data_IF_375606688129
#
_entry.id   IF_375606688129
#
_cell.length_a   1.000
_cell.length_b   1.000
_cell.length_c   1.000
_cell.angle_alpha   90.00
_cell.angle_beta   90.00
_cell.angle_gamma   90.00
#
_symmetry.space_group_name_H-M   'P 1'
#
loop_
_entity.id
_entity.type
_entity.pdbx_description
1 polymer ?
#
# COMPACT_ATOMS: atom_id res chain seq x y z
N UNK A 1 9.87 -13.49 -16.49
CA UNK A 1 8.31 -13.57 -16.99
C UNK A 1 7.63 -12.25 -16.93
N UNK A 2 7.04 -11.96 -17.91
CA UNK A 2 6.35 -10.41 -18.15
C UNK A 2 5.55 -10.75 -17.08
N UNK A 3 4.46 -11.08 -16.48
CA UNK A 3 3.74 -10.74 -15.24
C UNK A 3 4.22 -10.51 -13.84
N UNK A 4 6.21 -11.24 -13.61
CA UNK A 4 6.95 -10.76 -12.96
C UNK A 4 7.43 -9.72 -12.80
N UNK A 5 7.28 -8.81 -14.00
CA UNK A 5 8.31 -7.04 -14.33
C UNK A 5 7.65 -6.20 -13.31
N UNK A 6 8.40 -5.59 -12.82
CA UNK A 6 7.63 -4.38 -12.10
C UNK A 6 6.73 -3.51 -11.87
N UNK A 7 5.73 -4.10 -11.78
CA UNK A 7 4.33 -3.05 -11.99
C UNK A 7 4.06 -1.74 -12.65
N UNK A 8 4.81 -1.01 -12.02
CA UNK A 8 5.35 0.45 -12.69
C UNK A 8 5.48 0.50 -14.06
N UNK A 9 5.78 -0.73 -14.95
CA UNK A 9 6.39 -0.87 -16.01
C UNK A 9 4.67 -0.87 -17.32
N UNK A 10 4.07 -0.91 -16.23
CA UNK A 10 2.57 -1.47 -17.46
C UNK A 10 3.15 -2.23 -18.36
N UNK A 11 4.26 -3.24 -18.70
CA UNK A 11 4.40 -4.16 -19.70
C UNK A 11 4.09 -5.84 -19.72
N UNK A 12 2.98 -5.93 -19.55
CA UNK A 12 2.48 -7.26 -19.63
C UNK A 12 1.22 -7.66 -20.50
N UNK A 13 0.09 -6.97 -20.06
CA UNK A 13 -0.96 -7.46 -20.77
C UNK A 13 -1.37 -6.97 -22.06
N UNK A 14 -0.48 -7.55 -23.03
CA UNK A 14 -0.79 -7.29 -24.58
C UNK A 14 -0.06 -8.82 -24.93
N UNK A 15 -0.88 -9.47 -25.71
CA UNK A 15 -0.11 -10.74 -27.04
C UNK A 15 1.54 -10.52 -27.16
N UNK A 16 1.34 -9.16 -27.74
CA UNK A 16 2.60 -8.49 -28.13
C UNK A 16 3.73 -8.35 -27.87
N UNK A 17 3.52 -8.69 -26.09
CA UNK A 17 4.56 -8.61 -25.34
C UNK A 17 4.67 -10.25 -24.70
N UNK A 18 6.30 -10.52 -25.35
CA UNK A 18 6.44 -11.89 -25.35
C UNK A 18 6.65 -12.12 -24.20
N UNK A 19 6.97 -13.75 -23.73
CA UNK A 19 6.26 -13.74 -22.01
C UNK A 19 7.39 -13.97 -21.55
N UNK A 20 9.19 -13.67 -22.15
CA UNK A 20 10.35 -13.88 -21.86
C UNK A 20 10.67 -12.32 -22.08
N UNK A 21 11.00 -11.68 -20.96
CA UNK A 21 11.82 -10.14 -20.98
C UNK A 21 13.02 -10.37 -20.24
N UNK A 22 14.24 -9.76 -20.47
CA UNK A 22 15.19 -9.46 -19.67
C UNK A 22 15.80 -7.99 -19.15
N UNK A 23 15.43 -7.60 -18.50
CA UNK A 23 15.86 -6.35 -17.53
C UNK A 23 17.05 -5.91 -17.56
N UNK A 24 17.77 -5.20 -18.55
CA UNK A 24 19.00 -5.34 -18.56
C UNK A 24 19.84 -3.79 -18.35
N UNK A 25 21.01 -4.10 -17.15
CA UNK A 25 21.33 -2.89 -16.75
C UNK A 25 21.97 -1.91 -17.36
N UNK A 26 22.12 -0.70 -17.37
CA UNK A 26 22.17 0.74 -18.27
C UNK A 26 23.95 0.42 -18.46
N UNK A 27 24.00 0.47 -19.80
CA UNK A 27 25.29 0.14 -20.47
C UNK A 27 25.50 -1.15 -20.78
N UNK A 28 24.67 -1.79 -20.53
CA UNK A 28 25.19 -3.67 -20.99
C UNK A 28 24.07 -3.57 -22.12
N UNK A 29 24.35 -4.53 -23.23
CA UNK A 29 23.25 -5.40 -24.23
C UNK A 29 23.22 -6.69 -24.26
N UNK A 30 22.25 -7.05 -24.71
CA UNK A 30 21.83 -8.79 -24.53
C UNK A 30 21.80 -9.02 -26.42
N UNK A 31 22.26 -9.82 -26.81
CA UNK A 31 21.69 -10.29 -27.67
C UNK A 31 22.63 -11.76 -28.06
N UNK A 32 21.94 -12.64 -28.51
CA UNK A 32 22.06 -14.10 -29.13
C UNK A 32 23.33 -14.19 -29.43
N UNK A 33 24.08 -13.69 -30.56
CA UNK A 33 25.43 -13.69 -31.09
C UNK A 33 26.10 -12.49 -30.84
N UNK A 34 27.68 -12.26 -30.45
CA UNK A 34 28.26 -11.06 -30.80
C UNK A 34 27.74 -10.36 -32.20
N UNK A 35 28.05 -11.03 -33.13
CA UNK A 35 27.65 -10.14 -34.77
C UNK A 35 26.18 -9.56 -34.63
N UNK A 36 25.31 -10.05 -33.79
CA UNK A 36 23.93 -9.13 -33.81
C UNK A 36 24.28 -7.43 -32.83
N UNK A 37 25.08 -7.55 -32.18
CA UNK A 37 25.53 -5.83 -31.68
C UNK A 37 26.12 -5.24 -32.92
N UNK A 38 26.89 -6.21 -33.56
CA UNK A 38 27.85 -5.52 -34.23
C UNK A 38 27.81 -5.06 -35.58
N UNK A 39 26.75 -5.70 -36.26
CA UNK A 39 25.99 -5.72 -37.77
C UNK A 39 25.01 -4.84 -38.19
N UNK A 40 25.17 -3.59 -38.57
CA UNK A 40 24.71 -2.70 -39.06
C UNK A 40 24.56 -2.57 -40.64
N UNK A 41 23.35 -2.75 -41.49
CA UNK A 41 23.72 -2.95 -42.79
C UNK A 41 24.64 -2.23 -43.63
N UNK A 42 25.41 -1.15 -42.60
CA UNK A 42 26.28 -0.18 -43.37
C UNK A 42 27.73 -0.78 -43.13
N UNK A 43 28.08 -1.11 -42.66
CA UNK A 43 29.40 -2.14 -42.57
C UNK A 43 30.75 -1.12 -41.36
N UNK A 44 29.68 -0.28 -40.82
CA UNK A 44 30.57 0.22 -39.62
C UNK A 44 30.37 -0.03 -38.61
N UNK A 45 31.45 -0.72 -37.68
CA UNK A 45 31.29 -1.08 -35.88
C UNK A 45 31.75 0.58 -35.60
N UNK A 46 30.64 0.90 -34.93
CA UNK A 46 30.74 1.68 -33.91
C UNK A 46 29.97 1.45 -32.71
N UNK A 47 31.06 1.65 -31.38
CA UNK A 47 29.78 1.34 -30.15
C UNK A 47 29.61 2.85 -30.31
N UNK A 48 27.73 2.68 -30.51
CA UNK A 48 27.01 4.09 -30.51
C UNK A 48 26.06 3.61 -28.58
N UNK A 49 25.75 4.99 -28.54
CA UNK A 49 24.55 4.95 -27.32
C UNK A 49 23.25 4.73 -27.89
N UNK A 50 22.61 4.07 -26.76
CA UNK A 50 21.46 3.30 -27.35
C UNK A 50 20.72 3.34 -26.41
N UNK A 51 19.15 2.93 -26.29
CA UNK A 51 18.24 3.81 -25.36
C UNK A 51 17.21 2.34 -25.52
N UNK A 52 16.35 2.21 -24.78
CA UNK A 52 15.59 0.82 -24.27
C UNK A 52 15.55 0.44 -23.00
N UNK A 53 16.02 0.97 -21.81
CA UNK A 53 16.53 0.66 -21.02
C UNK A 53 15.39 1.26 -19.93
N UNK A 54 15.28 0.88 -18.76
CA UNK A 54 14.35 0.97 -17.50
C UNK A 54 13.81 2.43 -17.35
N UNK A 55 12.72 3.17 -17.77
CA UNK A 55 12.67 4.04 -17.70
C UNK A 55 13.05 5.29 -16.39
N UNK A 56 13.49 4.62 -15.56
CA UNK A 56 13.66 5.24 -14.17
C UNK A 56 15.37 5.47 -14.38
N UNK A 57 16.17 5.18 -15.56
CA UNK A 57 17.45 5.30 -15.73
C UNK A 57 17.70 6.89 -15.72
N UNK A 58 18.70 7.79 -14.89
CA UNK A 58 18.69 9.17 -15.52
C UNK A 58 19.23 9.01 -17.06
N UNK A 59 19.42 8.40 -17.59
CA UNK A 59 19.87 8.29 -19.42
C UNK A 59 18.44 8.44 -20.13
N UNK A 60 17.64 7.35 -19.51
CA UNK A 60 16.81 7.50 -20.32
C UNK A 60 15.56 8.85 -20.03
N UNK A 61 15.61 9.49 -19.02
CA UNK A 61 14.75 10.51 -19.47
C UNK A 61 14.86 11.66 -20.14
N UNK A 62 13.88 12.44 -21.00
CA UNK A 62 13.47 13.00 -21.77
C UNK A 62 13.47 15.00 -21.40
N UNK A 63 13.64 15.94 -21.98
CA UNK A 63 13.67 16.97 -21.97
C UNK A 63 12.16 17.11 -22.27
N UNK A 64 11.17 18.12 -21.46
CA UNK A 64 9.86 18.90 -21.85
C UNK A 64 10.35 20.19 -21.26
N UNK A 65 9.76 21.26 -22.63
CA UNK A 65 9.69 22.55 -22.47
C UNK A 65 8.69 23.66 -22.70
N UNK A 66 7.82 23.76 -22.17
CA UNK A 66 6.32 24.56 -21.94
C UNK A 66 6.75 25.71 -22.19
N UNK A 67 6.37 26.20 -23.79
CA UNK A 67 6.17 28.17 -23.65
C UNK A 67 5.04 28.36 -24.34
N UNK A 68 4.26 29.65 -23.98
CA UNK A 68 3.16 29.94 -24.51
C UNK A 68 2.08 30.57 -23.23
N UNK A 69 1.39 31.21 -23.71
CA UNK A 69 0.38 32.17 -22.87
C UNK A 69 0.07 30.94 -22.04
N UNK A 70 -0.91 30.26 -22.33
CA UNK A 70 -1.06 29.53 -21.21
C UNK A 70 -0.18 28.92 -20.36
N UNK A 71 1.07 28.65 -20.88
CA UNK A 71 2.09 28.17 -19.70
C UNK A 71 2.62 28.84 -18.23
N UNK A 72 2.97 28.53 -17.53
CA UNK A 72 3.67 29.76 -16.27
C UNK A 72 5.04 30.19 -16.93
N UNK A 73 5.42 31.56 -16.23
CA UNK A 73 6.68 31.57 -16.64
C UNK A 73 7.19 31.75 -15.79
N UNK A 74 8.85 31.48 -16.17
CA UNK A 74 9.43 30.92 -15.38
C UNK A 74 9.32 29.70 -14.36
N UNK A 75 8.61 29.04 -14.40
CA UNK A 75 8.56 28.14 -13.83
C UNK A 75 9.16 26.75 -14.23
N UNK A 76 9.97 26.10 -13.15
CA UNK A 76 10.41 24.53 -12.89
C UNK A 76 9.47 23.60 -12.04
N UNK A 77 9.72 22.53 -12.63
CA UNK A 77 8.61 21.80 -12.09
C UNK A 77 9.50 20.35 -11.65
N UNK A 78 9.11 19.23 -11.00
CA UNK A 78 9.41 17.84 -10.77
C UNK A 78 9.03 17.53 -11.98
N UNK A 79 10.09 16.24 -11.88
CA UNK A 79 9.77 15.29 -13.30
C UNK A 79 8.23 14.64 -13.07
N UNK A 80 7.79 14.41 -14.47
CA UNK A 80 6.64 13.75 -14.26
C UNK A 80 6.56 13.03 -15.44
N UNK A 81 5.60 11.77 -15.80
CA UNK A 81 5.55 11.00 -16.92
C UNK A 81 4.70 11.72 -17.98
N UNK A 82 5.39 11.42 -19.32
CA UNK A 82 4.94 11.58 -20.55
C UNK A 82 3.00 11.40 -21.10
N UNK A 83 2.88 10.66 -20.36
CA UNK A 83 1.76 10.05 -20.34
C UNK A 83 0.40 11.17 -19.92
N UNK A 84 1.19 12.15 -19.46
CA UNK A 84 -0.18 13.21 -18.72
C UNK A 84 0.11 14.10 -19.68
N UNK A 85 1.16 14.16 -20.80
CA UNK A 85 0.74 15.07 -21.61
C UNK A 85 -0.29 15.17 -22.83
N UNK A 86 -0.98 14.12 -23.00
CA UNK A 86 -2.02 14.05 -23.75
C UNK A 86 -3.15 14.95 -22.97
N UNK A 87 -3.21 14.55 -21.97
CA UNK A 87 -4.76 15.44 -20.93
C UNK A 87 -3.99 16.92 -21.32
N UNK A 88 -2.67 17.48 -21.04
CA UNK A 88 -2.40 18.92 -21.34
C UNK A 88 -2.90 18.84 -22.48
N UNK A 89 -2.46 18.69 -23.42
CA UNK A 89 -2.76 18.72 -25.29
C UNK A 89 -4.41 18.96 -25.71
N UNK A 90 -4.95 18.26 -24.59
CA UNK A 90 -6.18 18.51 -24.63
C UNK A 90 -7.09 19.61 -24.02
N UNK A 91 -6.31 19.97 -23.02
CA UNK A 91 -6.92 20.82 -21.78
C UNK A 91 -6.30 22.53 -22.81
N UNK A 92 -5.19 22.84 -23.13
CA UNK A 92 -4.92 23.69 -24.29
C UNK A 92 -5.60 23.82 -25.34
N UNK A 93 -5.95 22.96 -26.31
CA UNK A 93 -7.09 22.53 -27.11
C UNK A 93 -8.44 23.05 -26.64
N UNK A 94 -8.57 23.06 -25.33
CA UNK A 94 -10.31 23.11 -25.38
C UNK A 94 -10.99 22.01 -25.61
N UNK A 95 -10.49 20.67 -25.89
CA UNK A 95 -11.14 19.69 -26.48
C UNK A 95 -11.00 18.54 -24.77
N UNK A 96 -12.30 17.66 -24.84
CA UNK A 96 -12.48 16.73 -24.09
C UNK A 96 -11.45 15.46 -24.28
N UNK A 97 -10.40 14.91 -23.54
CA UNK A 97 -9.47 13.84 -23.71
C UNK A 97 -10.75 12.49 -23.75
N UNK A 98 -9.97 11.46 -25.04
CA UNK A 98 -10.46 10.25 -24.39
C UNK A 98 -9.90 9.67 -23.50
N UNK A 99 -10.20 8.33 -23.17
CA UNK A 99 -9.71 7.45 -22.05
C UNK A 99 -8.85 7.13 -22.85
N UNK A 100 -7.55 7.53 -21.12
CA UNK A 100 -6.18 7.59 -21.55
C UNK A 100 -5.14 6.70 -19.78
N UNK A 101 -4.27 6.47 -19.67
CA UNK A 101 -3.80 6.68 -18.61
C UNK A 101 -3.01 7.83 -17.70
N UNK A 102 -3.25 8.82 -18.07
CA UNK A 102 -2.98 10.21 -17.92
C UNK A 102 -3.59 10.43 -16.75
N UNK A 103 -3.60 11.01 -15.64
CA UNK A 103 -4.38 11.37 -14.53
C UNK A 103 -4.79 12.76 -14.41
N UNK A 104 -5.78 13.00 -15.21
CA UNK A 104 -6.53 14.54 -15.77
C UNK A 104 -6.44 15.51 -14.18
N UNK A 105 -5.60 16.73 -14.46
CA UNK A 105 -5.35 17.77 -13.39
C UNK A 105 -3.97 17.70 -12.65
N UNK A 106 -3.62 16.39 -12.83
CA UNK A 106 -2.01 16.52 -11.84
C UNK A 106 -1.31 17.41 -12.39
N UNK A 107 -0.85 17.91 -13.49
CA UNK A 107 -0.36 18.78 -14.35
C UNK A 107 -0.74 19.97 -14.69
N UNK A 108 -1.76 20.73 -13.51
CA UNK A 108 -2.35 21.68 -13.57
C UNK A 108 -1.58 22.87 -13.24
N UNK A 109 -0.37 22.31 -12.09
CA UNK A 109 0.25 23.45 -11.71
C UNK A 109 1.49 23.77 -12.72
N UNK A 110 1.53 22.97 -13.75
CA UNK A 110 1.97 23.72 -15.06
C UNK A 110 1.64 25.12 -15.72
N UNK A 111 0.20 24.82 -15.91
CA UNK A 111 -0.60 26.03 -16.52
C UNK A 111 -0.91 27.51 -15.88
N UNK A 112 -1.47 28.56 -16.07
CA UNK A 112 -1.87 29.83 -15.71
C UNK A 112 -3.35 29.73 -15.27
N UNK A 113 -4.04 29.37 -16.56
CA UNK A 113 -5.52 28.94 -16.23
C UNK A 113 -5.65 27.16 -16.42
N UNK A 114 -6.61 26.85 -15.59
CA UNK A 114 -6.92 25.04 -15.81
C UNK A 114 -8.13 25.08 -16.27
N UNK A 115 -8.52 25.22 -17.22
CA UNK A 115 -9.74 24.86 -17.71
C UNK A 115 -9.90 23.59 -17.53
N UNK A 116 -9.35 21.78 -16.71
CA UNK A 116 -10.30 21.06 -16.17
C UNK A 116 -9.78 21.43 -14.46
N UNK A 117 -11.11 21.24 -13.52
CA UNK A 117 -10.85 20.79 -12.17
C UNK A 117 -11.04 19.30 -11.84
N UNK A 118 -10.05 18.74 -11.35
CA UNK A 118 -10.48 17.51 -11.08
C UNK A 118 -11.37 17.49 -9.27
N UNK A 119 -12.39 16.49 -9.62
CA UNK A 119 -12.84 16.05 -8.60
C UNK A 119 -12.32 14.45 -7.65
N UNK A 120 -12.80 14.48 -6.25
CA UNK A 120 -12.31 13.18 -6.05
C UNK A 120 -13.81 12.19 -6.29
N UNK A 121 -13.04 11.42 -6.57
CA UNK A 121 -14.21 9.81 -6.81
C UNK A 121 -14.86 9.90 -5.38
N UNK A 122 -16.34 9.41 -6.00
CA UNK A 122 -17.05 9.09 -4.97
C UNK A 122 -17.05 7.75 -5.08
N UNK A 123 -17.01 7.67 -2.97
CA UNK A 123 -17.06 6.17 -2.19
C UNK A 123 -18.07 4.86 -2.63
N UNK A 124 -17.97 3.78 -3.33
CA UNK A 124 -18.64 3.12 -3.62
C UNK A 124 -19.36 2.02 -2.59
N UNK A 125 -18.27 1.66 -1.46
CA UNK A 125 -18.77 1.41 -0.77
C UNK A 125 -18.21 1.89 0.58
N UNK A 126 -19.30 2.43 1.66
CA UNK A 126 -19.23 2.90 2.69
C UNK A 126 -18.69 1.56 3.45
N UNK A 127 -17.65 2.15 4.67
CA UNK A 127 -17.29 0.81 5.90
C UNK A 127 -18.26 0.50 6.95
N UNK A 128 -18.65 -0.36 7.45
CA UNK A 128 -19.12 -0.44 8.45
C UNK A 128 -18.22 -0.72 9.69
N UNK A 129 -19.03 -0.51 11.11
CA UNK A 129 -18.16 -0.17 12.25
C UNK A 129 -18.97 -1.61 12.83
N UNK A 130 -18.00 -2.65 13.33
CA UNK A 130 -18.55 -3.44 14.16
C UNK A 130 -19.03 -3.34 15.58
N UNK A 131 -20.25 -3.31 15.78
CA UNK A 131 -21.38 -3.46 16.77
C UNK A 131 -21.72 -4.63 17.86
N UNK A 132 -21.52 -5.48 17.48
CA UNK A 132 -21.76 -6.77 17.70
C UNK A 132 -20.17 -7.70 18.21
N UNK A 133 -20.29 -8.20 19.21
CA UNK A 133 -19.27 -9.07 19.34
C UNK A 133 -19.47 -10.72 20.16
N UNK A 134 -18.97 -11.64 19.14
CA UNK A 134 -18.88 -12.58 19.02
C UNK A 134 -17.88 -13.21 20.64
N UNK A 135 -18.61 -14.65 21.06
CA UNK A 135 -17.61 -15.14 22.17
C UNK A 135 -16.83 -15.78 21.79
N UNK A 136 -15.63 -15.79 22.87
CA UNK A 136 -13.99 -16.64 22.13
C UNK A 136 -14.06 -18.17 21.71
N UNK A 137 -15.40 -18.71 22.56
CA UNK A 137 -15.67 -19.98 22.50
C UNK A 137 -17.05 -20.23 21.34
N UNK A 138 -17.16 -19.45 20.13
CA UNK A 138 -17.54 -20.03 18.62
C UNK A 138 -16.24 -19.86 17.79
N UNK A 139 -15.11 -19.29 18.08
CA UNK A 139 -14.38 -19.55 17.08
C UNK A 139 -13.39 -21.05 17.09
N UNK A 140 -13.66 -22.20 16.37
CA UNK A 140 -12.65 -23.33 16.37
C UNK A 140 -11.85 -23.28 14.98
N UNK A 141 -10.89 -22.32 14.78
CA UNK A 141 -10.01 -21.34 14.06
C UNK A 141 -8.34 -22.12 13.95
N UNK A 142 -8.54 -22.84 15.76
CA UNK A 142 -7.21 -23.27 16.37
C UNK A 142 -5.97 -22.95 16.58
N UNK A 143 -6.26 -21.24 16.58
CA UNK A 143 -4.90 -20.69 16.98
C UNK A 143 -4.84 -20.82 18.52
N UNK A 144 -3.62 -20.58 18.72
CA UNK A 144 -2.72 -20.72 19.99
C UNK A 144 -2.24 -18.91 20.31
N UNK A 145 -2.47 -18.99 21.60
CA UNK A 145 -1.66 -18.01 22.66
C UNK A 145 -1.73 -18.40 23.71
N UNK A 146 -0.82 -18.77 24.40
CA UNK A 146 -0.49 -19.40 25.48
C UNK A 146 0.37 -18.79 25.92
N UNK A 147 -0.59 -17.49 27.27
CA UNK A 147 0.37 -17.44 27.78
C UNK A 147 0.46 -17.89 28.92
N UNK A 148 1.56 -19.04 28.90
CA UNK A 148 1.41 -20.17 30.46
C UNK A 148 1.85 -19.36 31.83
N UNK A 149 1.67 -18.03 31.92
CA UNK A 149 2.09 -16.74 32.95
C UNK A 149 1.05 -16.35 33.42
N UNK A 150 -0.08 -16.13 33.14
CA UNK A 150 -0.92 -14.81 33.83
C UNK A 150 -2.47 -15.63 33.74
N UNK A 151 -3.25 -14.72 34.73
CA UNK A 151 -4.59 -15.34 35.29
C UNK A 151 -5.55 -15.37 34.22
N UNK A 152 -6.60 -15.98 34.67
CA UNK A 152 -7.61 -16.49 33.72
C UNK A 152 -8.78 -15.63 33.07
N UNK A 153 -8.58 -14.16 33.64
CA UNK A 153 -9.12 -12.48 33.53
C UNK A 153 -8.42 -12.37 32.40
N UNK A 154 -7.26 -12.46 32.03
CA UNK A 154 -6.35 -11.70 30.86
C UNK A 154 -7.34 -11.78 29.40
N UNK A 155 -7.46 -12.79 29.10
CA UNK A 155 -8.07 -12.88 27.43
C UNK A 155 -9.21 -11.88 27.37
N UNK A 156 -10.23 -11.98 28.63
CA UNK A 156 -11.63 -10.60 28.48
C UNK A 156 -10.79 -9.33 28.88
N UNK A 157 -9.69 -8.99 29.44
CA UNK A 157 -9.26 -7.88 29.59
C UNK A 157 -9.01 -7.13 28.06
N UNK A 158 -7.93 -8.11 27.63
CA UNK A 158 -7.44 -8.10 26.10
C UNK A 158 -8.21 -7.33 24.81
N UNK A 159 -9.62 -8.24 25.33
CA UNK A 159 -10.70 -8.33 24.16
C UNK A 159 -11.01 -6.91 24.51
N UNK A 160 -11.39 -6.59 25.90
CA UNK A 160 -11.98 -4.99 26.48
C UNK A 160 -10.74 -3.97 25.58
N UNK A 161 -10.13 -3.94 25.42
CA UNK A 161 -8.98 -3.29 24.66
C UNK A 161 -9.86 -2.86 23.20
N UNK A 162 -10.85 -3.70 22.75
CA UNK A 162 -10.53 -3.97 21.23
C UNK A 162 -11.62 -3.20 21.55
N UNK A 163 -13.07 -3.02 22.63
CA UNK A 163 -13.72 -2.34 22.95
C UNK A 163 -14.26 -0.52 23.54
N UNK A 164 -13.81 0.25 22.31
CA UNK A 164 -13.84 1.55 22.54
C UNK A 164 -14.96 2.47 22.15
N UNK A 165 -15.48 2.77 23.50
CA UNK A 165 -16.69 3.74 23.89
C UNK A 165 -16.56 4.75 22.69
N UNK A 166 -16.85 4.97 21.62
CA UNK A 166 -17.11 6.68 20.90
C UNK A 166 -17.60 5.85 19.25
N UNK A 167 -18.08 4.77 19.38
CA UNK A 167 -18.56 4.13 17.55
C UNK A 167 -20.06 4.31 17.36
N UNK A 168 -20.56 4.22 18.09
CA UNK A 168 -21.94 3.90 18.42
C UNK A 168 -23.05 4.87 18.64
N UNK A 169 -22.54 5.95 18.46
CA UNK A 169 -23.70 7.20 18.87
C UNK A 169 -23.52 8.54 18.25
N UNK A 170 -21.98 8.55 17.81
CA UNK A 170 -21.83 9.88 17.20
C UNK A 170 -22.32 10.18 15.80
N UNK A 171 -22.04 8.86 14.81
CA UNK A 171 -22.23 8.82 13.64
C UNK A 171 -23.64 8.60 13.19
N UNK A 172 -23.82 7.62 13.98
CA UNK A 172 -25.93 7.47 13.74
C UNK A 172 -26.45 8.42 14.20
N UNK A 173 -25.90 9.50 14.65
CA UNK A 173 -27.18 10.84 15.05
C UNK A 173 -27.35 11.77 14.22
N UNK A 174 -25.59 11.69 13.57
CA UNK A 174 -25.84 12.98 12.28
C UNK A 174 -26.75 12.60 11.40
N UNK A 175 -26.91 11.31 11.06
CA UNK A 175 -28.17 11.00 9.96
C UNK A 175 -29.57 10.78 10.19
N UNK A 176 -29.97 11.04 11.17
CA UNK A 176 -31.17 10.47 11.50
C UNK A 176 -32.04 11.60 11.73
N UNK A 177 -31.91 12.08 11.21
CA UNK A 177 -32.80 13.96 11.13
C UNK A 177 -34.20 13.30 11.49
N UNK A 178 -34.98 13.39 12.50
CA UNK A 178 -36.24 13.21 12.40
C UNK A 178 -36.28 14.85 13.95
N UNK A 179 -37.29 15.13 13.69
CA UNK A 179 -38.18 16.26 14.64
C UNK A 179 -38.74 15.30 15.88
N UNK A 180 -38.61 16.16 16.72
CA UNK A 180 -39.53 15.93 18.48
C UNK A 180 -39.08 14.04 18.84
N UNK A 181 -37.94 14.21 19.50
CA UNK A 181 -38.44 14.29 20.99
C UNK A 181 -37.50 14.67 22.36
N UNK A 182 -38.00 14.88 23.50
CA UNK A 182 -37.33 15.41 24.32
C UNK A 182 -35.98 15.45 24.69
N UNK A 183 -35.91 16.49 25.25
CA UNK A 183 -34.46 17.31 25.81
C UNK A 183 -34.21 16.20 27.51
N UNK A 184 -33.54 14.45 27.40
CA UNK A 184 -32.97 14.63 28.43
C UNK A 184 -31.38 15.42 28.11
N UNK A 185 -30.57 15.63 29.63
CA UNK A 185 -29.66 16.26 29.90
C UNK A 185 -28.68 15.25 30.08
N UNK A 186 -27.96 14.90 29.33
CA UNK A 186 -26.67 13.93 29.26
C UNK A 186 -25.23 14.86 28.55
N UNK A 187 -25.01 15.36 29.59
CA UNK A 187 -23.36 16.33 29.60
C UNK A 187 -21.99 15.25 29.63
N UNK A 188 -22.41 14.30 28.78
CA UNK A 188 -21.26 13.61 28.75
C UNK A 188 -20.20 14.54 27.47
N UNK A 189 -19.08 15.25 27.79
CA UNK A 189 -18.37 15.70 26.47
C UNK A 189 -17.67 13.99 25.47
N UNK A 190 -18.36 13.90 24.55
CA UNK A 190 -18.19 13.10 23.51
C UNK A 190 -17.02 13.78 22.89
N UNK A 191 -16.35 13.43 23.05
CA UNK A 191 -14.57 13.88 22.12
C UNK A 191 -14.96 12.85 20.90
N UNK A 192 -14.83 13.35 19.81
CA UNK A 192 -15.17 12.13 18.44
C UNK A 192 -13.38 12.13 18.23
N UNK A 193 -13.20 11.27 18.40
CA UNK A 193 -11.95 9.88 18.46
C UNK A 193 -11.12 10.64 17.17
N UNK A 194 -9.98 11.02 17.80
CA UNK A 194 -9.24 11.23 16.94
C UNK A 194 -8.63 10.24 16.22
N UNK A 195 -8.36 10.17 14.68
CA UNK A 195 -7.55 9.10 14.09
C UNK A 195 -6.69 9.30 13.91
N UNK A 196 -5.61 8.08 14.87
CA UNK A 196 -4.16 8.47 15.02
C UNK A 196 -3.51 8.35 14.25
N UNK A 197 -3.92 6.99 13.23
CA UNK A 197 -2.69 6.44 11.70
C UNK A 197 -3.05 7.11 10.87
N UNK A 198 -4.45 7.32 10.41
CA UNK A 198 -5.37 7.83 9.28
C UNK A 198 -4.88 9.34 8.85
N UNK A 199 -3.88 9.71 8.90
CA UNK A 199 -3.17 11.15 8.95
C UNK A 199 -3.87 11.96 7.53
N UNK A 200 -4.18 11.43 6.71
CA UNK A 200 -4.31 11.59 5.35
C UNK A 200 -5.95 11.29 4.90
N UNK A 201 -6.53 11.12 6.24
CA UNK A 201 -8.06 10.53 5.98
C UNK A 201 -7.89 8.82 5.46
N UNK A 202 -8.70 7.98 5.79
CA UNK A 202 -9.35 6.63 5.54
C UNK A 202 -9.44 6.50 3.96
N UNK A 203 -8.54 5.28 3.67
CA UNK A 203 -8.62 4.90 1.84
C UNK A 203 -10.15 4.79 1.38
N UNK A 204 -11.03 5.23 0.52
CA UNK A 204 -12.14 4.86 0.17
C UNK A 204 -11.96 3.71 -0.50
N UNK A 205 -12.92 3.29 -0.63
CA UNK A 205 -13.06 1.91 -1.54
C UNK A 205 -14.10 2.14 -2.91
N UNK A 206 -13.23 2.36 -3.96
CA UNK A 206 -14.12 2.03 -5.54
C UNK A 206 -15.10 1.11 -5.86
N UNK A 207 -15.26 -0.18 -5.74
CA UNK A 207 -15.91 -1.03 -5.95
C UNK A 207 -16.77 -1.74 -4.73
N UNK A 208 -17.67 -2.06 -5.33
CA UNK A 208 -18.59 -3.09 -4.43
C UNK A 208 -18.38 -4.09 -3.18
N UNK A 209 -17.88 -4.08 -2.43
CA UNK A 209 -18.05 -5.15 -1.55
C UNK A 209 -18.30 -4.90 0.19
N UNK A 210 -17.93 -5.51 1.30
CA UNK A 210 -18.21 -5.37 2.10
C UNK A 210 -16.91 -5.43 3.53
N UNK A 211 -17.12 -4.34 4.35
CA UNK A 211 -15.53 -4.06 5.10
C UNK A 211 -15.54 -3.01 6.44
N UNK A 212 -14.99 -3.97 6.97
CA UNK A 212 -14.91 -3.13 8.70
C UNK A 212 -13.79 -2.53 8.80
N UNK A 213 -13.90 -1.24 9.97
CA UNK A 213 -12.84 0.01 10.27
C UNK A 213 -12.54 -0.92 11.59
N UNK A 214 -11.46 -1.55 11.74
CA UNK A 214 -11.02 -1.83 13.19
C UNK A 214 -10.21 -1.20 13.50
N UNK A 215 -10.12 -0.37 14.75
CA UNK A 215 -9.42 0.55 15.53
C UNK A 215 -8.37 -0.18 16.68
N UNK A 216 -7.40 0.35 16.44
CA UNK A 216 -6.60 -0.29 17.84
C UNK A 216 -5.76 1.16 18.33
N UNK A 217 -4.57 0.68 19.25
CA UNK A 217 -3.78 1.72 19.78
C UNK A 217 -2.80 2.34 19.02
N UNK A 218 -2.55 1.40 18.01
CA UNK A 218 -1.00 1.72 17.45
C UNK A 218 -1.51 1.31 15.59
N UNK A 219 -2.30 1.17 15.16
CA UNK A 219 -2.94 1.15 14.03
C UNK A 219 -4.23 1.16 13.62
N UNK A 220 -4.55 1.52 12.44
CA UNK A 220 -5.93 1.19 12.09
C UNK A 220 -6.35 0.16 10.48
N UNK A 221 -7.22 -0.50 10.45
CA UNK A 221 -7.32 -1.60 9.42
C UNK A 221 -8.68 -0.98 9.00
N UNK A 222 -8.69 -1.63 7.56
CA UNK A 222 -9.92 -1.79 7.20
C UNK A 222 -10.41 -3.13 6.40
N UNK A 223 -11.21 -3.78 7.35
CA UNK A 223 -11.06 -5.62 7.42
C UNK A 223 -12.06 -6.21 6.38
N UNK A 224 -11.49 -6.56 4.89
CA UNK A 224 -12.99 -7.19 4.37
C UNK A 224 -13.74 -8.59 4.43
N UNK A 225 -14.25 -8.86 5.22
CA UNK A 225 -15.67 -10.03 4.81
C UNK A 225 -15.02 -11.11 4.07
N UNK A 226 -15.26 -10.28 2.61
CA UNK A 226 -15.34 -11.28 1.50
C UNK A 226 -13.78 -11.64 0.96
N UNK A 227 -12.39 -10.87 1.38
CA UNK A 227 -11.25 -11.31 1.32
C UNK A 227 -10.39 -12.01 2.72
N UNK A 228 -11.26 -11.74 3.99
CA UNK A 228 -11.12 -12.38 4.90
C UNK A 228 -9.56 -11.60 5.64
N UNK A 229 -9.31 -10.92 5.20
CA UNK A 229 -7.63 -9.75 5.60
C UNK A 229 -8.14 -8.54 5.32
N UNK A 230 -7.13 -7.72 5.72
CA UNK A 230 -7.49 -6.17 5.82
C UNK A 230 -7.49 -6.40 4.01
N UNK A 231 -7.97 -5.01 3.44
CA UNK A 231 -7.80 -4.43 1.97
C UNK A 231 -6.78 -3.34 2.73
N UNK A 232 -6.37 -2.46 3.93
CA UNK A 232 -5.56 -2.03 4.42
C UNK A 232 -5.19 -1.99 5.43
N UNK A 233 -4.00 -1.84 6.23
CA UNK A 233 -3.67 -1.25 7.27
C UNK A 233 -2.79 -0.20 7.37
N UNK A 234 -2.97 0.75 8.42
CA UNK A 234 -2.61 2.23 8.81
C UNK A 234 -1.79 1.92 10.22
N UNK A 235 -0.41 2.82 10.40
CA UNK A 235 0.50 3.05 11.44
C UNK A 235 1.21 3.96 11.53
N UNK A 236 1.77 4.80 12.31
CA UNK A 236 2.82 5.96 12.52
C UNK A 236 3.61 5.85 13.04
N UNK A 237 5.64 5.61 12.18
CA UNK A 237 6.40 5.42 12.95
C UNK A 237 7.16 6.67 13.30
N UNK A 238 7.25 7.06 14.72
CA UNK A 238 7.79 8.33 14.77
C UNK A 238 9.31 8.69 14.49
N UNK A 239 9.76 9.24 14.69
CA UNK A 239 11.88 9.35 14.95
C UNK A 239 12.18 8.57 16.09
N UNK A 240 11.80 8.51 17.09
CA UNK A 240 11.89 7.84 18.39
C UNK A 240 11.74 6.29 18.73
N UNK A 241 10.73 5.70 17.14
CA UNK A 241 10.25 3.75 18.13
C UNK A 241 11.14 3.30 17.92
N UNK A 242 11.16 2.67 19.09
CA UNK A 242 11.70 1.27 18.77
C UNK A 242 11.31 0.35 18.74
N UNK A 243 12.39 -0.74 18.26
CA UNK A 243 11.90 -2.01 17.52
C UNK A 243 12.33 -2.92 19.04
N UNK A 244 10.89 -3.49 19.50
CA UNK A 244 11.13 -4.13 20.44
C UNK A 244 11.01 -6.02 20.40
N UNK A 245 11.74 -6.30 20.93
CA UNK A 245 12.12 -8.47 20.79
C UNK A 245 10.28 -8.55 20.98
N UNK A 246 10.13 -9.98 20.39
CA UNK A 246 9.01 -10.28 20.17
C UNK A 246 9.48 -11.71 21.25
N UNK A 247 8.80 -11.80 22.84
CA UNK A 247 8.53 -12.71 23.39
C UNK A 247 8.71 -14.25 23.07
N UNK A 248 9.23 -15.16 23.73
CA UNK A 248 9.16 -16.48 22.71
C UNK A 248 7.93 -16.91 22.71
N UNK A 249 7.17 -16.60 24.10
CA UNK A 249 5.65 -17.50 24.43
C UNK A 249 4.84 -16.57 23.09
N UNK A 250 5.27 -15.55 22.40
CA UNK A 250 4.38 -14.35 21.30
C UNK A 250 4.47 -14.94 19.82
N UNK A 251 5.83 -15.97 19.67
CA UNK A 251 6.61 -15.85 18.42
C UNK A 251 5.76 -16.84 17.81
N UNK A 252 4.36 -17.76 18.28
CA UNK A 252 3.41 -18.87 17.94
C UNK A 252 1.85 -17.74 17.93
N UNK A 253 1.86 -16.74 18.82
CA UNK A 253 0.84 -16.05 18.98
C UNK A 253 -0.11 -15.95 17.98
N UNK A 254 -1.59 -16.49 18.14
CA UNK A 254 -2.52 -15.93 16.82
C UNK A 254 -3.68 -15.92 18.13
N UNK A 255 -4.52 -14.70 17.85
CA UNK A 255 -5.86 -14.95 18.62
C UNK A 255 -6.90 -14.58 17.59
N UNK A 256 -8.23 -14.82 17.69
CA UNK A 256 -9.57 -14.86 17.60
C UNK A 256 -9.47 -13.38 17.46
N UNK A 257 -10.26 -11.91 16.53
CA UNK A 257 -10.92 -11.32 17.11
C UNK A 257 -12.29 -11.14 17.00
N UNK A 258 -12.69 -10.79 18.22
CA UNK A 258 -14.28 -11.28 18.49
C UNK A 258 -15.13 -9.88 18.16
N UNK A 259 -14.57 -9.24 17.19
CA UNK A 259 -15.62 -7.95 16.55
C UNK A 259 -15.88 -8.41 15.40
N UNK A 260 -15.33 -9.63 15.07
CA UNK A 260 -15.77 -10.22 13.34
C UNK A 260 -15.84 -11.48 13.74
N UNK A 261 -16.93 -11.88 12.56
CA UNK A 261 -17.66 -13.34 12.26
C UNK A 261 -16.92 -14.48 12.41
N UNK A 262 -17.17 -15.87 12.88
CA UNK A 262 -16.12 -16.79 12.76
C UNK A 262 -16.11 -16.84 11.32
N UNK A 263 -17.33 -16.41 10.81
CA UNK A 263 -17.57 -17.15 9.35
C UNK A 263 -16.75 -16.43 8.51
N UNK A 264 -16.44 -15.07 8.73
CA UNK A 264 -15.42 -14.38 8.05
C UNK A 264 -13.95 -14.14 8.73
N UNK A 265 -13.43 -15.19 9.75
CA UNK A 265 -12.41 -14.78 10.01
C UNK A 265 -11.10 -15.77 9.48
N UNK A 266 -10.42 -15.75 9.25
CA UNK A 266 -9.13 -16.85 8.80
C UNK A 266 -9.03 -17.87 9.69
N UNK A 267 -8.31 -19.25 9.29
CA UNK A 267 -8.64 -20.50 10.07
C UNK A 267 -7.12 -20.59 10.32
N UNK A 268 -6.16 -20.37 11.58
CA UNK A 268 -4.99 -21.06 11.66
C UNK A 268 -4.84 -22.32 11.21
N UNK A 269 -5.18 -23.31 11.05
CA UNK A 269 -5.42 -24.57 10.63
C UNK A 269 -4.90 -24.83 9.53
N UNK A 270 -5.78 -23.58 8.61
CA UNK A 270 -5.05 -23.58 7.07
C UNK A 270 -3.48 -23.34 7.05
N UNK A 271 -2.62 -22.79 7.60
CA UNK A 271 -1.59 -22.47 7.42
C UNK A 271 -0.83 -23.80 8.21
N UNK A 272 -1.57 -24.24 9.10
CA UNK A 272 -0.81 -25.07 9.82
C UNK A 272 -0.79 -26.78 8.81
N UNK A 273 -2.13 -26.71 8.00
CA UNK A 273 -2.05 -27.62 6.73
C UNK A 273 -1.28 -27.39 5.43
N UNK A 274 -1.18 -26.01 5.01
CA UNK A 274 -0.52 -25.97 3.79
C UNK A 274 0.76 -25.97 4.05
N UNK A 275 1.85 -26.59 3.04
CA UNK A 275 3.33 -26.68 2.70
C UNK A 275 3.81 -25.60 2.55
N UNK A 276 3.47 -24.50 1.84
CA UNK A 276 3.57 -23.77 0.89
C UNK A 276 3.38 -22.53 1.38
N UNK A 277 2.39 -22.11 2.23
CA UNK A 277 1.85 -20.68 2.63
C UNK A 277 1.80 -20.56 4.36
N UNK A 278 2.63 -19.60 4.51
CA UNK A 278 2.79 -18.82 5.61
C UNK A 278 2.01 -18.25 6.24
N UNK A 279 1.68 -17.03 6.96
CA UNK A 279 0.95 -15.86 7.47
C UNK A 279 2.27 -14.90 7.86
N UNK A 280 1.58 -13.66 7.36
CA UNK A 280 2.64 -12.50 8.28
C UNK A 280 1.17 -11.64 8.54
N UNK A 281 1.53 -10.17 9.09
CA UNK A 281 1.20 -9.41 9.78
C UNK A 281 1.11 -8.17 8.91
N UNK A 282 0.26 -7.32 8.63
CA UNK A 282 0.27 -5.71 8.07
C UNK A 282 0.93 -5.16 9.43
N UNK A 283 0.17 -4.74 10.45
CA UNK A 283 0.61 -4.03 11.37
C UNK A 283 1.60 -4.73 11.92
N UNK A 284 2.84 -4.63 12.15
CA UNK A 284 3.82 -5.54 12.85
C UNK A 284 4.20 -5.83 14.12
N UNK A 285 3.79 -6.71 14.77
CA UNK A 285 3.79 -6.79 16.76
C UNK A 285 5.30 -5.86 17.09
N UNK A 286 6.55 -6.05 16.82
CA UNK A 286 7.75 -5.01 17.25
C UNK A 286 7.84 -4.05 17.62
N UNK A 287 6.71 -3.54 16.19
CA UNK A 287 6.38 -1.73 16.99
C UNK A 287 5.74 -1.48 17.50
N UNK A 288 4.94 -2.23 18.36
CA UNK A 288 3.57 -2.04 19.48
C UNK A 288 4.19 -1.02 20.25
N UNK A 289 3.38 -0.18 20.57
CA UNK A 289 4.07 1.03 21.89
C UNK A 289 4.06 0.47 23.00
N UNK A 290 3.35 -0.50 24.00
CA UNK A 290 3.59 -1.17 25.08
C UNK A 290 3.46 -2.78 24.59
N UNK A 291 3.99 -3.51 26.04
CA UNK A 291 3.71 -5.17 26.08
C UNK A 291 2.37 -5.45 25.47
N UNK A 292 1.06 -5.12 26.03
CA UNK A 292 -0.16 -4.83 25.98
C UNK A 292 -0.30 -4.52 24.59
N UNK A 293 0.12 -3.74 24.17
CA UNK A 293 -0.57 -3.22 23.13
C UNK A 293 0.27 -4.08 21.70
N UNK A 294 1.07 -5.03 21.91
CA UNK A 294 1.69 -5.96 21.16
C UNK A 294 0.85 -7.23 20.99
N UNK A 295 -0.13 -7.15 22.26
CA UNK A 295 -1.54 -8.09 22.01
C UNK A 295 -2.44 -8.02 20.45
N UNK A 296 -2.68 -6.92 20.70
CA UNK A 296 -3.63 -6.12 19.82
C UNK A 296 -3.12 -6.79 18.19
N UNK A 297 -1.40 -6.31 17.73
CA UNK A 297 -1.01 -6.86 16.56
C UNK A 297 -1.27 -8.89 15.92
N UNK A 298 -1.23 -9.53 17.25
CA UNK A 298 -1.53 -10.99 16.94
C UNK A 298 -2.88 -11.33 16.91
N UNK A 299 -3.79 -10.36 16.11
CA UNK A 299 -5.27 -10.62 16.11
C UNK A 299 -5.06 -11.25 14.46
N UNK A 300 -6.07 -12.47 14.65
CA UNK A 300 -6.13 -13.16 13.14
C UNK A 300 -6.64 -12.04 11.97
N UNK A 301 -7.32 -11.03 12.00
CA UNK A 301 -7.97 -10.00 11.51
C UNK A 301 -6.37 -8.44 11.11
N UNK A 302 -5.10 -9.20 11.37
CA UNK A 302 -3.81 -8.69 11.48
C UNK A 302 -3.23 -9.63 10.53
N UNK A 303 -4.02 -10.89 10.01
CA UNK A 303 -3.07 -11.57 9.22
C UNK A 303 -3.00 -11.73 7.88
N UNK A 304 -1.71 -11.93 7.35
CA UNK A 304 -2.29 -11.81 5.83
C UNK A 304 -1.54 -13.64 4.97
N UNK A 305 -2.06 -14.18 4.13
CA UNK A 305 -1.67 -15.45 3.35
C UNK A 305 0.12 -14.92 3.21
N UNK A 306 1.26 -15.32 3.58
CA UNK A 306 2.69 -14.99 2.99
C UNK A 306 3.41 -16.16 2.68
N UNK A 307 4.04 -16.52 1.42
CA UNK A 307 5.22 -17.70 1.41
C UNK A 307 6.32 -17.19 2.32
N UNK A 308 6.83 -17.95 3.03
CA UNK A 308 7.95 -17.84 3.45
C UNK A 308 8.95 -17.26 3.24
N UNK A 309 9.49 -17.56 1.78
CA UNK A 309 10.77 -16.47 1.36
C UNK A 309 10.12 -15.39 1.10
N UNK A 310 8.96 -14.94 1.19
CA UNK A 310 8.43 -13.30 0.37
C UNK A 310 8.47 -12.59 2.05
N UNK A 311 7.93 -13.71 2.91
CA UNK A 311 7.95 -13.63 4.68
C UNK A 311 9.35 -13.02 5.06
N UNK A 312 10.51 -12.85 4.71
CA UNK A 312 11.65 -12.75 4.97
C UNK A 312 11.84 -11.54 4.55
N UNK A 313 11.24 -11.26 2.87
CA UNK A 313 11.48 -9.58 2.67
C UNK A 313 10.39 -8.87 3.45
N UNK A 314 9.54 -8.91 3.68
CA UNK A 314 8.38 -8.41 4.12
C UNK A 314 8.68 -7.60 5.99
N UNK A 315 9.60 -8.86 6.26
CA UNK A 315 10.02 -8.77 7.47
C UNK A 315 11.24 -7.69 7.70
N UNK A 316 11.77 -7.72 7.11
CA UNK A 316 12.73 -7.08 7.09
C UNK A 316 13.16 -5.42 6.40
N UNK A 317 11.78 -5.51 5.26
CA UNK A 317 11.21 -4.27 4.77
C UNK A 317 10.63 -3.26 6.37
N UNK A 318 9.20 -4.07 7.18
CA UNK A 318 8.83 -3.70 7.78
C UNK A 318 10.49 -3.36 9.25
N UNK A 319 10.81 -4.01 9.49
CA UNK A 319 11.51 -4.42 10.97
C UNK A 319 12.85 -3.07 10.89
N UNK A 320 13.37 -3.10 9.45
CA UNK A 320 14.29 -2.49 9.03
C UNK A 320 14.50 -1.35 8.25
N UNK A 321 13.64 -1.40 7.14
CA UNK A 321 14.00 -0.43 5.76
C UNK A 321 12.83 1.20 6.59
N UNK A 322 11.35 0.26 7.44
CA UNK A 322 10.50 1.68 7.77
C UNK A 322 11.33 2.44 8.95
N UNK A 323 11.83 1.49 9.59
CA UNK A 323 12.45 2.10 10.72
C UNK A 323 13.82 3.16 10.44
N UNK A 324 14.52 3.03 9.40
CA UNK A 324 15.55 3.46 8.39
C UNK A 324 14.77 5.15 7.89
N UNK A 325 14.10 4.72 7.32
CA UNK A 325 13.06 6.28 6.64
C UNK A 325 12.24 6.76 8.14
N UNK A 326 11.77 6.00 8.90
CA UNK A 326 11.30 7.06 10.04
C UNK A 326 12.04 7.92 10.32
N UNK A 327 13.66 7.34 10.66
CA UNK A 327 14.25 7.72 11.65
C UNK A 327 15.03 8.90 10.21
N UNK A 328 15.07 8.65 9.05
CA UNK A 328 15.53 9.63 8.04
C UNK A 328 14.13 10.88 8.09
N UNK A 329 13.36 10.51 8.35
CA UNK A 329 12.55 11.50 8.05
C UNK A 329 11.36 11.85 8.96
N UNK A 330 12.12 11.98 10.05
CA UNK A 330 11.52 12.70 11.78
C UNK A 330 9.59 12.21 11.26
N UNK A 331 10.06 10.21 10.92
CA UNK A 331 8.87 9.91 11.31
C UNK A 331 8.14 9.74 10.09
N UNK A 332 7.52 8.44 9.90
CA UNK A 332 6.38 8.04 8.50
C UNK A 332 5.02 7.21 8.76
N UNK A 333 3.94 7.43 8.05
CA UNK A 333 3.10 7.16 8.21
C UNK A 333 3.12 6.14 6.88
N UNK A 334 2.52 4.61 7.70
CA UNK A 334 2.93 3.46 6.65
C UNK A 334 1.33 2.91 6.21
N UNK A 335 0.99 3.20 4.87
CA UNK A 335 0.09 2.16 4.47
C UNK A 335 0.06 1.42 3.88
N UNK A 336 -0.51 -0.15 4.32
CA UNK A 336 0.21 -0.94 3.41
C UNK A 336 -0.95 -1.68 3.39
N UNK A 337 -1.07 -3.26 2.64
CA UNK A 337 -2.21 -4.32 2.17
C UNK A 337 -1.89 -5.22 1.04
N UNK A 338 -3.03 -6.11 0.32
CA UNK A 338 -2.49 -7.29 -0.24
C UNK A 338 -3.22 -6.35 -1.80
N UNK A 339 -2.61 -7.21 -2.70
CA UNK A 339 -3.08 -6.73 -4.48
C UNK A 339 -3.30 -8.06 -4.97
N UNK A 340 -4.52 -7.83 -5.38
CA UNK A 340 -4.85 -9.18 -5.98
C UNK A 340 -5.07 -8.85 -7.81
N UNK A 341 -4.64 -9.08 -8.38
CA UNK A 341 -3.55 -8.56 -10.24
C UNK A 341 -3.21 -10.09 -10.68
N UNK A 342 -4.32 -11.02 -11.14
CA UNK A 342 -4.45 -12.35 -11.41
C UNK A 342 -3.72 -12.56 -13.49
N UNK A 343 -4.47 -11.74 -13.58
CA UNK A 343 -4.75 -11.74 -15.33
C UNK A 343 -3.75 -10.48 -15.86
N UNK A 344 -2.71 -9.79 -14.92
CA UNK A 344 -1.44 -9.10 -15.15
C UNK A 344 -2.25 -7.87 -15.86
N UNK A 345 -3.05 -7.24 -15.22
CA UNK A 345 -3.63 -5.75 -16.55
C UNK A 345 -3.40 -5.57 -16.07
N UNK A 346 -2.54 -4.86 -15.08
CA UNK A 346 -2.79 -3.51 -13.43
C UNK A 346 -3.71 -3.35 -13.06
N UNK A 347 -4.82 -3.61 -13.17
CA UNK A 347 -6.37 -3.62 -12.20
C UNK A 347 -6.04 -4.14 -10.99
N UNK A 348 -7.50 -3.75 -10.37
CA UNK A 348 -8.06 -4.47 -9.32
C UNK A 348 -8.70 -5.66 -10.19
N UNK A 349 -8.46 -6.91 -9.08
CA UNK A 349 -9.05 -7.96 -9.41
C UNK A 349 -10.48 -8.34 -8.66
N UNK A 350 -11.91 -8.64 -8.78
CA UNK A 350 -13.06 -9.24 -8.26
C UNK A 350 -12.40 -10.35 -8.33
N UNK A 351 -13.30 -11.42 -7.36
CA UNK A 351 -13.30 -12.61 -6.44
C UNK A 351 -12.93 -13.72 -7.79
N UNK A 352 -13.74 -13.51 -8.85
CA UNK A 352 -13.97 -14.51 -9.90
C UNK A 352 -13.01 -14.80 -10.64
N UNK A 353 -11.89 -13.59 -10.67
CA UNK A 353 -10.77 -13.35 -10.69
C UNK A 353 -9.39 -13.97 -10.28
N UNK A 354 -9.42 -14.84 -8.93
CA UNK A 354 -8.60 -15.10 -8.17
C UNK A 354 -8.59 -16.32 -8.51
N UNK A 355 -7.19 -16.91 -8.74
CA UNK A 355 -6.64 -17.87 -9.00
C UNK A 355 -6.18 -19.32 -7.77
N UNK A 356 -5.62 -18.42 -6.65
CA UNK A 356 -5.35 -19.13 -5.55
C UNK A 356 -5.19 -18.58 -4.26
N UNK A 357 -5.62 -20.07 -3.60
CA UNK A 357 -6.38 -19.55 -2.36
C UNK A 357 -5.57 -20.27 -1.46
N UNK A 358 -5.39 -20.35 0.17
CA UNK A 358 -4.65 -21.36 0.96
C UNK A 358 -5.09 -22.73 0.69
N UNK A 359 -4.44 -23.66 1.02
CA UNK A 359 -4.78 -25.05 0.40
C UNK A 359 -5.85 -25.44 1.39
N UNK A 360 -6.49 -26.26 1.27
CA UNK A 360 -8.12 -26.54 1.91
C UNK A 360 -9.01 -25.57 2.28
N UNK A 361 -8.87 -24.24 1.89
CA UNK A 361 -9.44 -22.86 2.58
C UNK A 361 -10.06 -22.11 1.27
N UNK A 362 -10.86 -21.18 1.83
CA UNK A 362 -11.60 -19.41 1.33
C UNK A 362 -10.31 -19.01 1.09
N UNK A 363 -8.77 -18.70 1.89
CA UNK A 363 -8.32 -17.58 1.82
C UNK A 363 -8.04 -17.60 0.48
N UNK A 364 -7.91 -16.19 -0.20
CA UNK A 364 -6.82 -15.91 -1.69
C UNK A 364 -5.63 -15.68 -1.29
N UNK A 365 -4.80 -15.79 -2.72
CA UNK A 365 -3.83 -15.56 -2.04
C UNK A 365 -3.37 -14.20 -2.76
N UNK A 366 -2.67 -12.87 -2.25
CA UNK A 366 -2.02 -11.92 -3.14
C UNK A 366 -1.22 -12.02 -4.20
N UNK A 367 -1.70 -11.97 -4.93
CA UNK A 367 -0.48 -11.51 -6.14
C UNK A 367 0.72 -10.69 -5.49
N UNK A 368 0.40 -9.52 -4.92
CA UNK A 368 1.34 -8.38 -4.72
C UNK A 368 1.45 -7.93 -2.95
N UNK A 369 2.39 -7.30 -2.42
CA UNK A 369 1.51 -6.64 -1.65
C UNK A 369 2.44 -5.38 -1.99
N UNK A 370 1.73 -4.22 -1.11
CA UNK A 370 1.74 -2.71 -1.32
C UNK A 370 2.17 -2.03 -0.08
N UNK A 371 3.29 -1.02 -0.05
CA UNK A 371 2.83 -0.40 0.76
C UNK A 371 2.99 1.25 0.62
N UNK A 372 2.64 2.44 1.63
CA UNK A 372 2.67 3.47 0.69
C UNK A 372 3.14 4.39 2.51
N UNK A 373 4.41 4.66 2.25
CA UNK A 373 5.56 5.69 3.23
C UNK A 373 5.00 7.16 2.69
N UNK A 374 4.96 7.62 3.64
CA UNK A 374 4.64 9.28 3.70
C UNK A 374 5.13 10.07 4.42
N UNK A 375 5.75 11.02 4.52
CA UNK A 375 6.21 11.87 5.51
C UNK A 375 5.78 13.55 5.17
N UNK A 376 6.27 14.49 5.82
CA UNK A 376 6.90 15.32 5.41
C UNK A 376 8.18 15.71 4.22
N UNK A 377 8.20 16.41 3.59
CA UNK A 377 8.94 17.14 2.59
C UNK A 377 9.92 17.69 3.61
N UNK A 378 9.81 18.57 4.36
CA UNK A 378 10.54 19.00 5.57
C UNK A 378 10.67 18.26 6.40
N UNK A 379 11.71 17.51 6.60
CA UNK A 379 12.28 16.63 7.68
C UNK A 379 12.38 17.74 8.82
N UNK A 380 12.36 18.80 9.17
CA UNK A 380 12.47 19.43 10.38
C UNK A 380 10.44 18.91 10.91
N UNK A 381 10.11 18.54 10.58
CA UNK A 381 8.12 18.62 10.51
C UNK A 381 8.56 16.75 10.63
N UNK A 382 7.31 16.71 12.18
CA UNK A 382 7.06 15.11 11.79
C UNK A 382 5.81 15.03 11.35
N UNK A 383 5.99 13.79 10.78
CA UNK A 383 4.89 13.34 9.88
C UNK A 383 3.45 13.63 10.29
N UNK A 384 2.87 13.20 12.11
CA UNK A 384 1.75 13.64 12.33
C UNK A 384 1.56 15.28 12.56
N UNK A 385 2.20 16.23 12.00
CA UNK A 385 2.50 17.51 12.32
C UNK A 385 2.77 18.03 10.45
N UNK A 386 2.42 17.55 9.74
CA UNK A 386 2.76 18.19 8.63
C UNK A 386 2.13 18.96 7.50
N UNK A 387 1.96 20.25 7.92
CA UNK A 387 1.91 21.43 7.06
C UNK A 387 2.28 21.54 5.91
N UNK A 388 3.63 21.82 5.68
CA UNK A 388 4.11 21.61 4.25
C UNK A 388 3.73 20.71 3.19
N UNK A 389 4.66 20.77 2.09
CA UNK A 389 4.43 19.24 1.04
C UNK A 389 4.63 17.85 1.85
N UNK A 390 3.72 16.83 1.20
CA UNK A 390 4.13 15.69 1.56
C UNK A 390 5.53 15.31 0.59
N UNK A 391 6.41 13.87 1.64
CA UNK A 391 7.03 13.23 0.56
C UNK A 391 6.12 11.92 0.52
N UNK A 392 6.31 11.11 -0.72
CA UNK A 392 5.63 9.97 -0.65
C UNK A 392 6.95 9.08 -1.05
N UNK A 393 6.89 7.80 -0.63
CA UNK A 393 7.84 6.47 -1.15
C UNK A 393 6.98 5.08 -1.27
N UNK A 394 6.71 4.45 -2.25
CA UNK A 394 5.61 3.42 -2.81
C UNK A 394 5.89 2.13 -3.76
N UNK A 395 5.93 1.21 -3.00
CA UNK A 395 6.37 0.03 -2.82
C UNK A 395 5.30 -1.32 -3.66
N UNK A 396 5.01 -2.00 -4.65
CA UNK A 396 4.41 -2.73 -4.84
C UNK A 396 5.13 -4.33 -5.00
N UNK A 397 5.28 -5.02 -4.03
CA UNK A 397 6.20 -5.86 -3.84
C UNK A 397 5.91 -7.23 -4.85
N UNK A 398 5.96 -8.46 -5.02
CA UNK A 398 5.85 -9.70 -5.90
C UNK A 398 5.78 -10.90 -5.21
N UNK A 399 4.76 -11.38 -4.85
CA UNK A 399 4.45 -12.21 -3.49
C UNK A 399 4.74 -13.76 -4.26
N UNK A 400 5.56 -14.13 -3.94
CA UNK A 400 6.93 -15.13 -4.62
C UNK A 400 7.02 -16.10 -3.86
N UNK A 401 6.77 -17.69 -4.11
CA UNK A 401 7.43 -18.35 -3.05
C UNK A 401 8.82 -18.69 -3.09
N UNK A 402 9.62 -18.26 -3.86
CA UNK A 402 11.08 -18.30 -3.89
C UNK A 402 11.47 -17.19 -4.16
N UNK A 403 12.49 -16.90 -4.00
CA UNK A 403 13.54 -15.38 -4.08
C UNK A 403 14.66 -15.29 -5.35
N UNK A 404 14.57 -16.13 -6.26
CA UNK A 404 15.04 -16.30 -7.87
C UNK A 404 15.50 -15.24 -8.16
N UNK A 405 14.69 -13.87 -8.41
CA UNK A 405 15.04 -12.76 -8.52
C UNK A 405 15.90 -11.98 -8.20
N UNK A 406 16.08 -12.43 -6.74
CA UNK A 406 17.61 -12.20 -6.28
C UNK A 406 18.41 -13.33 -6.47
N UNK A 407 18.56 -13.41 -6.95
CA UNK A 407 19.02 -15.24 -7.24
C UNK A 407 19.08 -16.32 -6.00
N UNK A 408 18.05 -16.28 -5.60
CA UNK A 408 17.73 -16.86 -3.67
C UNK A 408 19.42 -16.81 -2.89
N UNK A 409 19.52 -15.69 -3.14
CA UNK A 409 20.57 -15.46 -2.17
C UNK A 409 20.51 -16.15 -0.72
N UNK A 410 21.91 -16.63 -0.03
CA UNK A 410 21.85 -16.96 1.10
C UNK A 410 22.43 -16.11 1.82
N UNK A 411 22.70 -15.22 1.44
CA UNK A 411 23.70 -13.76 2.30
C UNK A 411 22.13 -13.52 3.43
N UNK A 412 22.95 -12.36 4.49
CA UNK A 412 22.15 -11.65 5.48
C UNK A 412 21.05 -10.57 4.09
N UNK A 413 19.59 -10.66 4.60
CA UNK A 413 18.96 -9.97 4.08
C UNK A 413 19.10 -8.39 4.14
N UNK A 414 20.46 -7.99 4.84
CA UNK A 414 20.81 -6.78 4.27
C UNK A 414 21.70 -5.95 2.92
N UNK A 415 21.92 -7.33 2.49
CA UNK A 415 22.75 -7.36 0.87
C UNK A 415 21.66 -7.28 -0.31
N UNK A 416 20.76 -7.31 0.39
CA UNK A 416 19.60 -8.17 -1.40
C UNK A 416 18.66 -7.20 -1.64
N UNK A 417 17.86 -7.34 0.16
CA UNK A 417 16.22 -6.98 -0.56
C UNK A 417 16.10 -5.63 -0.27
N UNK A 418 16.83 -4.74 -0.06
CA UNK A 418 16.59 -3.07 -0.25
C UNK A 418 16.86 -3.25 -1.96
N UNK A 419 17.85 -3.43 -2.62
CA UNK A 419 17.64 -3.36 -4.10
C UNK A 419 16.70 -4.22 -4.77
N UNK A 420 16.30 -5.15 -4.33
CA UNK A 420 14.75 -5.84 -4.33
C UNK A 420 13.77 -4.62 -4.14
N UNK A 421 13.49 -4.30 -3.39
CA UNK A 421 12.82 -2.98 -2.54
C UNK A 421 12.63 -1.91 -3.92
N UNK A 422 14.05 -1.26 -3.91
CA UNK A 422 14.53 -0.40 -5.00
C UNK A 422 13.71 -0.22 -6.47
N UNK A 423 14.22 -1.74 -6.61
CA UNK A 423 13.28 -2.14 -8.15
C UNK A 423 12.14 -2.27 -8.52
N UNK A 424 10.99 -2.89 -7.27
CA UNK A 424 9.79 -2.49 -6.95
C UNK A 424 9.11 -1.28 -6.46
N UNK A 425 9.78 0.03 -6.92
CA UNK A 425 8.94 1.41 -6.67
C UNK A 425 7.55 1.58 -7.24
N UNK A 426 6.99 1.75 -6.73
CA UNK A 426 5.64 2.40 -7.70
C UNK A 426 4.80 3.96 -7.13
N UNK A 427 4.19 4.15 -7.95
CA UNK A 427 3.44 5.74 -8.15
C UNK A 427 2.25 4.92 -6.97
N UNK A 428 1.77 5.95 -6.32
CA UNK A 428 0.41 5.80 -5.12
C UNK A 428 -0.80 5.37 -6.00
N UNK A 429 -0.68 5.83 -8.01
CA UNK A 429 -1.82 5.67 -9.06
C UNK A 429 -1.75 4.43 -9.34
N UNK A 430 -0.41 3.96 -9.44
CA UNK A 430 -0.55 2.10 -9.72
C UNK A 430 -1.46 1.80 -8.15
N UNK A 431 -0.94 1.76 -6.99
CA UNK A 431 -1.70 0.77 -6.04
C UNK A 431 -3.11 1.37 -6.31
N UNK A 432 -3.45 2.83 -6.29
CA UNK A 432 -5.04 3.19 -6.84
C UNK A 432 -5.66 1.98 -7.52
N UNK A 433 -4.81 1.81 -8.32
CA UNK A 433 -5.73 1.02 -9.95
C UNK A 433 -5.39 -0.71 -9.62
N UNK A 434 -4.25 -1.35 -9.06
CA UNK A 434 -4.79 -2.48 -8.66
C UNK A 434 -5.18 -2.80 -7.26
N UNK A 435 -5.81 -1.64 -6.63
CA UNK A 435 -6.88 -1.96 -5.29
C UNK A 435 -8.11 -1.61 -5.50
N UNK A 436 -8.43 -0.81 -6.48
CA UNK A 436 -9.58 0.03 -6.38
C UNK A 436 -9.76 1.15 -5.02
N UNK A 437 -8.64 1.22 -4.10
CA UNK A 437 -8.75 2.24 -3.26
C UNK A 437 -8.48 3.44 -3.82
N UNK A 438 -8.58 4.74 -2.48
CA UNK A 438 -8.33 6.23 -3.18
C UNK A 438 -8.33 6.80 -1.71
N UNK A 439 -6.63 7.17 -1.85
CA UNK A 439 -6.07 7.37 -0.56
C UNK A 439 -5.73 9.08 -0.25
N UNK A 440 -5.00 9.59 0.58
CA UNK A 440 -4.98 11.02 0.93
C UNK A 440 -6.48 11.86 0.44
N UNK A 441 -7.53 11.29 0.92
CA UNK A 441 -8.78 12.30 0.66
C UNK A 441 -9.05 13.66 2.21
N UNK A 442 -8.61 13.43 2.86
CA UNK A 442 -8.25 14.15 4.04
C UNK A 442 -7.03 14.99 3.97
N UNK A 443 -7.09 15.90 3.57
CA UNK A 443 -5.51 16.69 3.45
C UNK A 443 -6.08 18.27 3.40
N UNK A 444 -5.29 19.37 3.75
CA UNK A 444 -5.66 21.14 3.53
C UNK A 444 -5.31 20.98 2.15
N UNK A 445 -4.76 20.29 1.34
CA UNK A 445 -4.01 20.50 -0.07
C UNK A 445 -5.27 20.23 -1.24
N UNK A 446 -4.87 21.55 -2.28
CA UNK A 446 -6.04 20.87 -3.58
C UNK A 446 -5.78 20.16 -3.47
N UNK A 447 -6.99 19.22 -4.50
CA UNK A 447 -6.80 18.04 -5.36
C UNK A 447 -5.91 17.50 -6.04
N UNK A 448 -5.56 19.07 -7.15
CA UNK A 448 -4.62 19.14 -8.72
C UNK A 448 -3.31 18.18 -7.80
N UNK A 449 -2.73 19.07 -6.34
CA UNK A 449 -1.59 18.92 -5.91
C UNK A 449 -1.69 17.52 -4.92
N UNK A 450 -2.41 16.81 -4.48
CA UNK A 450 -2.58 15.20 -4.39
C UNK A 450 -2.35 14.13 -5.03
N UNK A 451 -2.91 14.63 -6.76
CA UNK A 451 -3.05 14.28 -8.08
C UNK A 451 -1.38 13.95 -8.47
N UNK A 452 -0.83 15.24 -8.16
CA UNK A 452 0.58 15.51 -8.93
C UNK A 452 1.21 14.38 -7.35
N UNK A 453 0.99 14.37 -6.61
CA UNK A 453 1.55 13.41 -5.42
C UNK A 453 1.21 12.17 -5.88
N UNK A 454 0.05 11.60 -6.11
CA UNK A 454 0.30 10.36 -6.37
C UNK A 454 0.68 10.34 -7.68
N UNK A 455 0.76 10.62 -8.70
CA UNK A 455 1.44 10.46 -10.01
C UNK A 455 2.98 10.56 -9.54
N UNK A 456 3.80 11.37 -8.93
CA UNK A 456 5.30 10.52 -8.33
C UNK A 456 5.83 9.62 -8.21
N UNK A 457 6.50 9.26 -8.96
CA UNK A 457 7.13 8.12 -8.68
C UNK A 457 9.03 8.60 -8.72
N UNK A 458 9.26 7.88 -7.06
CA UNK A 458 10.66 7.63 -6.33
C UNK A 458 11.47 6.89 -6.78
N UNK A 459 12.67 7.77 -7.72
CA UNK A 459 13.68 7.10 -7.95
C UNK A 459 14.84 7.03 -6.68
N UNK A 460 15.89 6.06 -6.57
CA UNK A 460 17.36 5.43 -5.94
C UNK A 460 17.89 6.37 -6.77
N UNK A 461 18.28 6.87 -8.08
CA UNK A 461 19.40 6.71 -8.87
C UNK A 461 20.31 7.85 -8.59
N UNK A 462 19.83 8.50 -8.03
CA UNK A 462 20.54 9.68 -6.73
C UNK A 462 21.90 9.14 -6.13
N UNK A 463 21.01 8.02 -5.56
CA UNK A 463 21.92 7.04 -4.25
C UNK A 463 22.76 6.07 -5.00
N UNK A 464 23.17 5.87 -6.24
CA UNK A 464 23.73 4.91 -6.93
C UNK A 464 24.89 5.89 -7.94
#
# INVERSE_FOLDING_TARGET
MKQHLPKRLHYANNRRIEDIHLLVERRWHVARKPLDVYKKPSGKCVFQGDHGFDNKVNSMQTVFVGYGPTFKYKTKVPPFENIELYNVMCDLLGLRPAPNNGTHGSLNHLLRTNTFRPTIPEEVTRPSYPGIMYLQSDFDLGCTCDDKVEPKNKLDELNKRLHIKGSTEAETRKFRGNKSENKENVNGNFEPRKERHLLYGRPAVLYRTRYDILYHTDFESGYSEIFQMPLWTSYTVSKQAEVSSIPEHLTNCVRPDVRVSPSFSQSCLAYKTDKQMSYGFLFPPYLSSSPEAKYDAFLVTNMVPMYPAFKRVWNYFQRVLVKKYASERNGVNVISGPIFDYDYDGLHDTQDKIKQYVEGSSIPVPTHYYSILTSCLDFTQPADKCDGPLSVSSFILPHRPENEESCNSSEDESRWVEELIKMHTARVRDIEHLTSLDFFRKTSRSYSEILALKTYLHTYESEI
#
